data_IF_278909095757
#
_entry.id   IF_278909095757
#
_cell.length_a   1.000
_cell.length_b   1.000
_cell.length_c   1.000
_cell.angle_alpha   90.00
_cell.angle_beta   90.00
_cell.angle_gamma   90.00
#
_symmetry.space_group_name_H-M   'P 1'
#
loop_
_entity.id
_entity.type
_entity.pdbx_description
1 polymer ?
#
# COMPACT_ATOMS: atom_id res chain seq x y z
N UNK A 1 23.33 -0.75 27.84
CA UNK A 1 21.99 -1.64 27.70
C UNK A 1 20.73 -0.81 27.72
N UNK A 2 20.10 -0.82 26.75
CA UNK A 2 18.75 -0.28 27.03
C UNK A 2 17.82 -1.12 26.61
N UNK A 3 16.76 -1.91 27.21
CA UNK A 3 15.16 -2.17 26.94
C UNK A 3 14.50 -1.20 26.33
N UNK A 4 14.58 -1.60 25.07
CA UNK A 4 13.58 -1.12 24.64
C UNK A 4 12.18 -1.73 24.83
N UNK A 5 11.40 -1.46 26.00
CA UNK A 5 9.83 -1.97 26.15
C UNK A 5 9.28 -1.56 25.35
N UNK A 6 8.73 -2.56 24.41
CA UNK A 6 7.46 -2.92 23.22
C UNK A 6 5.85 -2.47 24.49
N UNK A 7 5.76 -1.29 24.50
CA UNK A 7 4.34 -1.47 24.85
C UNK A 7 3.36 -2.22 23.71
N UNK A 8 2.92 -3.69 24.56
CA UNK A 8 2.23 -3.95 23.27
C UNK A 8 0.82 -3.80 23.87
N UNK A 9 -0.20 -2.85 23.01
CA UNK A 9 -0.86 -2.15 24.06
C UNK A 9 -2.20 -3.43 23.73
N UNK A 10 -3.05 -3.58 24.72
CA UNK A 10 -3.63 -4.83 24.67
C UNK A 10 -4.63 -4.48 24.22
N UNK A 11 -5.26 -5.20 23.32
CA UNK A 11 -6.80 -5.10 22.51
C UNK A 11 -8.27 -4.52 23.16
N UNK A 12 -7.77 -4.74 24.59
CA UNK A 12 -8.91 -4.80 24.83
C UNK A 12 -9.94 -3.46 25.21
N UNK A 13 -9.33 -1.93 24.78
CA UNK A 13 -9.90 -0.70 25.34
C UNK A 13 -9.31 0.26 24.06
N UNK A 14 -9.55 -0.03 23.27
CA UNK A 14 -9.47 1.06 21.82
C UNK A 14 -11.54 1.24 21.74
N UNK A 15 -11.86 2.30 22.08
CA UNK A 15 -13.21 2.49 22.29
C UNK A 15 -14.13 1.89 21.08
N UNK A 16 -14.85 1.64 20.81
CA UNK A 16 -16.06 1.23 19.37
C UNK A 16 -16.13 2.47 19.22
N UNK A 17 -16.20 3.15 18.43
CA UNK A 17 -16.56 4.02 17.33
C UNK A 17 -16.77 2.88 15.99
N UNK A 18 -17.26 1.56 15.87
CA UNK A 18 -17.17 0.99 14.29
C UNK A 18 -16.59 1.70 13.67
N UNK A 19 -14.78 1.29 13.06
CA UNK A 19 -13.95 2.00 12.58
C UNK A 19 -13.98 1.53 10.91
N UNK A 20 -14.66 2.81 10.34
CA UNK A 20 -15.31 2.39 9.13
C UNK A 20 -14.22 1.75 8.11
N UNK A 21 -14.37 0.32 8.18
CA UNK A 21 -13.82 -0.29 7.27
C UNK A 21 -13.47 -0.43 6.17
N UNK A 22 -12.65 -0.04 5.07
CA UNK A 22 -12.20 0.24 3.91
C UNK A 22 -11.44 -0.87 3.10
N UNK A 23 -12.22 -1.04 2.22
CA UNK A 23 -11.13 -2.08 1.06
C UNK A 23 -9.96 -1.43 0.46
N UNK A 24 -9.12 -2.20 0.63
CA UNK A 24 -7.29 -2.32 0.21
C UNK A 24 -7.83 -2.64 -1.20
N UNK A 25 -7.33 -1.44 -2.12
CA UNK A 25 -7.59 -1.45 -3.58
C UNK A 25 -7.00 -2.43 -4.63
N UNK A 26 -5.84 -3.07 -3.80
CA UNK A 26 -5.01 -3.95 -4.54
C UNK A 26 -5.41 -5.74 -3.75
N UNK A 27 -5.02 -5.82 -2.71
CA UNK A 27 -5.66 -6.96 -1.94
C UNK A 27 -7.10 -7.30 -1.48
N UNK A 28 -7.84 -6.43 -2.08
CA UNK A 28 -9.46 -6.49 -1.41
C UNK A 28 -9.84 -6.82 -0.25
N UNK A 29 -8.98 -6.54 0.68
CA UNK A 29 -8.86 -6.85 1.95
C UNK A 29 -9.28 -5.90 2.87
N UNK A 30 -10.67 -6.27 3.53
CA UNK A 30 -11.15 -5.07 4.57
C UNK A 30 -10.55 -4.19 5.64
N UNK A 31 -9.14 -3.29 5.70
CA UNK A 31 -9.10 -2.68 6.98
C UNK A 31 -9.61 -1.48 7.89
N UNK A 32 -9.61 -2.22 9.36
CA UNK A 32 -10.15 -0.64 10.08
C UNK A 32 -9.19 0.88 8.75
N UNK A 33 -10.00 2.02 8.59
CA UNK A 33 -9.72 2.62 8.17
C UNK A 33 -8.29 3.74 8.46
N UNK A 34 -8.16 3.61 9.79
CA UNK A 34 -6.52 3.74 10.65
C UNK A 34 -5.39 3.27 10.18
N UNK A 35 -5.23 2.47 9.64
CA UNK A 35 -4.39 1.13 9.37
C UNK A 35 -3.99 1.58 7.68
N UNK A 36 -5.54 1.55 6.86
CA UNK A 36 -4.88 2.50 5.66
C UNK A 36 -3.98 3.34 4.72
N UNK A 37 -3.49 3.39 4.10
CA UNK A 37 -2.23 4.46 4.12
C UNK A 37 -2.58 4.96 2.53
N UNK A 38 -2.49 5.88 2.49
CA UNK A 38 -2.64 6.64 0.97
C UNK A 38 -1.26 6.66 0.27
N UNK A 39 -1.67 5.98 -0.89
CA UNK A 39 -1.09 5.78 -2.07
C UNK A 39 -0.79 6.46 -3.26
N UNK A 40 -0.18 7.38 -3.28
CA UNK A 40 -0.07 8.27 -4.47
C UNK A 40 0.25 8.00 -5.98
N UNK A 41 -0.43 7.90 -7.16
CA UNK A 41 0.39 7.24 -8.08
C UNK A 41 1.47 8.26 -8.77
N UNK A 42 1.79 8.91 -8.19
CA UNK A 42 3.00 9.80 -8.51
C UNK A 42 3.82 10.26 -7.74
N UNK A 43 5.31 9.41 -7.65
CA UNK A 43 6.65 10.32 -6.88
C UNK A 43 6.89 10.97 -7.42
N UNK A 44 6.47 12.56 -6.97
CA UNK A 44 7.55 13.85 -7.33
C UNK A 44 8.14 14.25 -8.07
N UNK A 45 8.67 13.44 -9.21
CA UNK A 45 9.43 14.03 -10.03
C UNK A 45 9.05 14.65 -10.85
N UNK A 46 8.47 14.65 -11.98
CA UNK A 46 7.90 15.27 -13.04
C UNK A 46 6.90 17.01 -12.65
N UNK A 47 6.25 16.81 -11.95
CA UNK A 47 5.28 17.99 -11.43
C UNK A 47 5.45 18.82 -10.46
N UNK A 48 5.51 19.77 -10.16
CA UNK A 48 5.36 20.81 -8.86
C UNK A 48 3.89 20.37 -8.34
N UNK A 49 3.33 19.65 -8.85
CA UNK A 49 1.62 19.90 -8.75
C UNK A 49 1.60 18.31 -8.58
N UNK A 50 0.91 18.04 -7.66
CA UNK A 50 0.15 16.24 -7.69
C UNK A 50 -0.64 16.04 -8.81
N UNK A 51 -0.89 15.75 -9.81
CA UNK A 51 -1.41 15.61 -10.82
C UNK A 51 -2.05 13.89 -10.98
N UNK A 52 -2.90 13.26 -9.97
CA UNK A 52 -2.74 11.92 -9.69
C UNK A 52 -4.16 11.57 -8.61
N UNK A 53 -4.97 10.82 -8.94
CA UNK A 53 -5.68 9.79 -8.41
C UNK A 53 -4.65 9.30 -6.89
N UNK A 54 -5.70 9.50 -5.80
CA UNK A 54 -4.97 8.43 -4.72
C UNK A 54 -5.71 7.72 -4.13
N UNK A 55 -4.81 6.85 -3.90
CA UNK A 55 -5.47 4.73 -3.38
C UNK A 55 -5.44 4.94 -1.96
N UNK A 56 -6.25 3.30 -1.82
CA UNK A 56 -5.86 3.13 -0.33
C UNK A 56 -5.51 1.70 -0.05
N UNK A 57 -4.49 2.22 0.33
CA UNK A 57 -4.05 0.66 0.36
C UNK A 57 -3.38 0.40 2.06
N UNK A 58 -3.38 -1.39 1.91
CA UNK A 58 -3.19 -1.89 3.34
C UNK A 58 -1.54 -1.62 3.49
N UNK A 59 -0.83 -1.89 4.26
CA UNK A 59 0.48 -1.52 4.74
C UNK A 59 1.56 -2.33 4.34
N UNK A 60 1.39 -3.21 3.69
CA UNK A 60 1.91 -4.42 2.57
C UNK A 60 1.85 -4.38 1.39
N UNK A 61 0.00 -4.18 0.64
CA UNK A 61 0.40 -3.78 -0.30
C UNK A 61 0.77 -2.72 -0.70
N UNK A 62 1.08 -1.55 0.15
CA UNK A 62 1.60 -0.03 -0.38
C UNK A 62 3.07 -0.39 -0.71
N UNK A 63 3.82 -1.31 0.18
CA UNK A 63 5.15 -1.78 0.54
C UNK A 63 5.40 -2.25 -0.59
N UNK A 64 4.77 -3.39 -1.26
CA UNK A 64 4.90 -4.19 -2.74
C UNK A 64 4.82 -3.10 -4.24
N UNK A 65 3.63 -2.41 -4.03
CA UNK A 65 3.11 -1.55 -4.92
C UNK A 65 4.34 -0.76 -5.39
N UNK A 66 4.91 0.51 -4.33
CA UNK A 66 6.12 1.15 -3.93
C UNK A 66 6.91 0.28 -4.89
N UNK A 67 7.14 -0.95 -4.55
CA UNK A 67 8.95 -1.36 -4.85
C UNK A 67 8.64 -1.86 -6.74
N UNK A 68 7.31 -2.23 -6.72
CA UNK A 68 7.30 -2.34 -8.37
C UNK A 68 7.27 -1.65 -9.16
N UNK A 69 6.95 -0.07 -8.56
CA UNK A 69 6.63 1.14 -9.55
C UNK A 69 8.10 1.52 -9.71
N UNK A 70 9.11 1.21 -8.50
CA UNK A 70 10.35 2.07 -8.28
C UNK A 70 11.25 0.78 -9.28
N UNK A 71 11.09 -0.21 -9.47
CA UNK A 71 12.19 -1.61 -10.42
C UNK A 71 11.53 -1.52 -11.97
N UNK A 72 10.25 -0.45 -11.88
CA UNK A 72 9.74 -0.50 -13.22
C UNK A 72 10.58 1.12 -14.21
N UNK A 73 10.82 1.73 -12.80
CA UNK A 73 11.31 3.00 -13.33
C UNK A 73 12.71 3.01 -13.23
N UNK A 74 13.11 2.29 -12.33
CA UNK A 74 14.99 1.79 -12.98
C UNK A 74 15.51 0.72 -14.14
N UNK A 75 14.50 0.25 -14.65
CA UNK A 75 14.10 -0.98 -16.13
C UNK A 75 14.62 -0.32 -17.39
N UNK A 76 13.55 0.89 -16.98
CA UNK A 76 13.38 2.01 -17.99
C UNK A 76 14.53 3.18 -18.14
N UNK A 77 15.41 3.09 -16.90
CA UNK A 77 15.92 4.47 -16.75
C UNK A 77 15.54 5.96 -17.18
N UNK A 78 13.76 5.68 -16.49
CA UNK A 78 13.02 7.15 -16.85
C UNK A 78 12.04 7.24 -16.17
N UNK A 79 11.24 8.18 -15.82
CA UNK A 79 9.97 8.24 -15.19
C UNK A 79 8.75 7.62 -15.64
N UNK A 80 7.77 6.74 -15.35
CA UNK A 80 6.59 6.43 -15.82
C UNK A 80 5.87 6.97 -16.00
N UNK A 81 5.25 6.59 -17.09
CA UNK A 81 4.01 7.40 -17.90
C UNK A 81 3.11 6.55 -16.75
N UNK A 82 1.76 7.31 -17.32
CA UNK A 82 0.62 7.06 -16.84
C UNK A 82 0.15 5.63 -16.98
N UNK A 83 0.04 5.59 -18.59
CA UNK A 83 -0.65 4.07 -18.66
C UNK A 83 0.81 2.84 -18.33
N UNK A 84 2.02 3.04 -18.28
CA UNK A 84 2.95 2.32 -17.16
C UNK A 84 2.74 2.06 -16.41
N UNK A 85 2.20 3.08 -15.24
CA UNK A 85 1.88 2.96 -13.66
C UNK A 85 0.82 2.29 -13.63
N UNK A 86 -0.67 2.34 -14.54
CA UNK A 86 -1.71 1.52 -14.99
C UNK A 86 -1.45 0.00 -14.64
N UNK A 87 -0.86 0.14 -15.31
CA UNK A 87 -0.09 -1.77 -15.94
C UNK A 87 0.53 -2.29 -15.32
N UNK A 88 1.42 -1.03 -14.36
CA UNK A 88 2.46 -2.16 -12.75
C UNK A 88 1.28 -2.04 -11.73
N UNK A 89 0.24 -1.26 -11.58
CA UNK A 89 -0.63 -1.23 -10.88
C UNK A 89 -1.51 -2.67 -10.78
N UNK A 90 -2.16 -2.95 -12.32
CA UNK A 90 -3.18 -3.78 -12.37
C UNK A 90 -1.94 -5.68 -12.06
N UNK A 91 -0.65 -5.05 -12.54
CA UNK A 91 -0.14 -6.48 -12.74
C UNK A 91 0.16 -7.05 -10.88
N UNK A 92 0.66 -5.78 -10.23
CA UNK A 92 0.46 -6.25 -8.82
C UNK A 92 -0.86 -7.03 -8.01
N UNK A 93 -2.14 -5.95 -8.52
CA UNK A 93 -2.77 -6.56 -8.14
C UNK A 93 -2.92 -8.30 -8.59
N UNK A 94 -2.96 -8.47 -9.66
CA UNK A 94 -3.10 -9.30 -9.55
C UNK A 94 -2.20 -10.81 -8.83
N UNK A 95 -0.69 -9.81 -8.78
CA UNK A 95 0.06 -11.14 -8.57
C UNK A 95 -0.12 -10.87 -6.88
N UNK A 96 -0.93 -10.43 -6.12
CA UNK A 96 -1.02 -10.30 -4.63
C UNK A 96 -2.59 -11.15 -4.37
N UNK A 97 -3.59 -10.65 -5.52
CA UNK A 97 -4.78 -11.80 -5.36
C UNK A 97 -4.57 -12.99 -5.82
N UNK A 98 -3.31 -13.64 -6.61
CA UNK A 98 -2.55 -14.64 -6.76
C UNK A 98 -1.84 -15.28 -5.41
N UNK A 99 -1.64 -14.30 -4.58
CA UNK A 99 -0.95 -14.54 -3.09
C UNK A 99 0.43 -15.30 -3.41
N UNK A 100 1.16 -14.21 -4.85
CA UNK A 100 2.60 -14.37 -5.01
C UNK A 100 3.71 -13.54 -4.15
N UNK A 101 2.92 -12.62 -2.91
CA UNK A 101 3.97 -11.92 -2.28
C UNK A 101 3.19 -12.86 -0.51
N UNK A 102 3.07 -13.70 -0.68
CA UNK A 102 2.95 -14.69 0.71
C UNK A 102 1.71 -14.23 1.26
N UNK A 103 0.83 -14.83 2.01
CA UNK A 103 -0.54 -15.12 2.67
C UNK A 103 -0.63 -13.98 3.74
N UNK A 104 -1.49 -12.89 3.09
CA UNK A 104 -1.99 -12.04 4.33
C UNK A 104 -2.55 -12.27 5.26
N UNK A 105 -1.52 -12.22 6.13
CA UNK A 105 -1.97 -12.89 7.39
C UNK A 105 -2.32 -14.09 7.95
N UNK A 106 -1.94 -15.19 7.64
CA UNK A 106 -2.47 -16.29 8.30
C UNK A 106 -2.12 -16.01 9.88
N UNK A 107 -3.52 -15.94 10.16
CA UNK A 107 -3.99 -16.18 11.76
C UNK A 107 -3.23 -15.18 12.75
#
# INVERSE_FOLDING_TARGET
>A
MIERVFHILSPEKVGTKEGTKKKCEVCEHLYDERLLERHHFMPKAMAGKWVGGTILLGPTCHRVLTRALENERKKKNRDLLDDEVKRVFNRTRGDVQAGKYGAYGRK
#
